data_IF_543703765295
#
_entry.id   IF_543703765295
#
_cell.length_a   1.000
_cell.length_b   1.000
_cell.length_c   1.000
_cell.angle_alpha   90.00
_cell.angle_beta   90.00
_cell.angle_gamma   90.00
#
_symmetry.space_group_name_H-M   'P 1'
#
loop_
_entity.id
_entity.type
_entity.pdbx_description
1 polymer ?
#
# COMPACT_ATOMS: atom_id res chain seq x y z
N UNK A 1 -1.09 -16.49 -15.12
CA UNK A 1 -1.50 -15.18 -14.86
C UNK A 1 -1.19 -14.01 -14.75
N UNK A 2 -2.03 -13.26 -15.39
CA UNK A 2 -0.81 -11.39 -15.97
C UNK A 2 0.34 -11.04 -15.17
N UNK A 3 -0.32 -11.29 -13.73
CA UNK A 3 0.30 -10.50 -12.77
C UNK A 3 0.90 -11.47 -11.97
N UNK A 4 0.89 -13.27 -12.27
CA UNK A 4 1.81 -14.29 -11.15
C UNK A 4 3.03 -14.15 -10.29
N UNK A 5 3.95 -13.37 -11.05
CA UNK A 5 5.42 -13.32 -10.57
C UNK A 5 5.21 -12.07 -9.63
N UNK A 6 4.69 -11.01 -9.81
CA UNK A 6 4.28 -9.87 -8.76
C UNK A 6 3.95 -10.08 -8.10
N UNK A 7 3.01 -11.22 -7.99
CA UNK A 7 2.03 -11.81 -6.64
C UNK A 7 3.33 -12.70 -5.97
N UNK A 8 3.74 -13.27 -6.40
CA UNK A 8 4.85 -14.38 -5.76
C UNK A 8 5.65 -13.15 -4.87
N UNK A 9 6.56 -12.42 -5.75
CA UNK A 9 7.17 -11.74 -4.77
C UNK A 9 6.61 -10.75 -3.99
N UNK A 10 5.42 -9.81 -3.85
CA UNK A 10 4.70 -9.70 -2.97
C UNK A 10 4.78 -10.11 -2.00
N UNK A 11 4.02 -11.53 -2.06
CA UNK A 11 3.88 -12.41 -0.92
C UNK A 11 5.04 -12.81 -0.10
N UNK A 12 6.04 -12.76 -0.89
CA UNK A 12 7.63 -12.90 -0.04
C UNK A 12 7.81 -11.58 0.96
N UNK A 13 7.98 -10.62 0.39
CA UNK A 13 8.24 -9.48 0.69
C UNK A 13 7.22 -9.07 2.09
N UNK A 14 5.97 -9.42 1.66
CA UNK A 14 4.68 -8.77 2.93
C UNK A 14 5.33 -10.35 4.38
N UNK A 15 5.80 -11.57 3.97
CA UNK A 15 6.12 -12.24 4.73
C UNK A 15 7.10 -12.01 5.84
N UNK A 16 8.08 -11.56 4.86
CA UNK A 16 9.83 -11.20 5.38
C UNK A 16 9.10 -10.21 6.43
N UNK A 17 8.68 -9.27 6.06
CA UNK A 17 8.25 -7.89 6.59
C UNK A 17 7.78 -8.36 7.98
N UNK A 18 6.43 -8.94 7.67
CA UNK A 18 5.36 -9.41 8.80
C UNK A 18 6.56 -9.65 10.45
N UNK A 19 7.38 -10.60 9.83
CA UNK A 19 8.20 -10.81 10.94
C UNK A 19 9.00 -9.80 11.69
N UNK A 20 9.63 -9.26 10.80
CA UNK A 20 10.46 -8.20 11.20
C UNK A 20 9.69 -6.85 12.18
N UNK A 21 8.75 -6.55 11.29
CA UNK A 21 7.82 -5.44 12.05
C UNK A 21 7.09 -5.78 12.93
N UNK A 22 6.92 -7.50 13.37
CA UNK A 22 6.35 -8.01 14.91
C UNK A 22 7.96 -8.32 16.22
N UNK A 23 9.36 -7.97 15.46
CA UNK A 23 10.29 -8.01 16.75
C UNK A 23 10.93 -6.50 16.43
N UNK A 24 10.24 -5.40 16.33
CA UNK A 24 10.52 -4.39 16.40
C UNK A 24 10.06 -3.80 17.98
N UNK A 25 11.29 -3.08 18.59
CA UNK A 25 10.78 -2.28 20.07
C UNK A 25 9.86 -1.23 19.62
N UNK A 26 9.43 -1.75 21.18
CA UNK A 26 7.57 -0.71 21.06
C UNK A 26 8.65 0.77 20.82
N UNK A 27 9.63 1.12 21.85
CA UNK A 27 9.93 2.92 21.72
C UNK A 27 10.51 3.08 20.35
N UNK A 28 11.22 2.30 19.37
CA UNK A 28 11.31 2.74 18.17
C UNK A 28 10.07 2.29 17.34
N UNK A 29 9.17 1.58 17.34
CA UNK A 29 7.54 1.69 16.40
C UNK A 29 7.57 3.69 16.49
N UNK A 30 7.49 3.63 17.43
CA UNK A 30 6.67 5.10 18.58
C UNK A 30 7.58 6.22 18.60
N UNK A 31 8.53 6.20 18.42
CA UNK A 31 9.27 7.23 18.67
C UNK A 31 10.50 8.09 17.69
N UNK A 32 10.68 6.91 16.75
CA UNK A 32 11.56 7.59 15.19
C UNK A 32 10.34 8.03 14.38
N UNK A 33 11.08 8.96 13.63
CA UNK A 33 10.34 9.99 12.64
C UNK A 33 11.37 10.25 11.22
N UNK A 34 11.01 9.74 10.46
CA UNK A 34 11.07 10.06 9.09
C UNK A 34 11.24 11.68 8.61
N UNK A 35 11.87 11.87 7.77
CA UNK A 35 11.96 13.61 7.13
C UNK A 35 10.31 14.16 7.10
N UNK A 36 9.65 13.10 6.62
CA UNK A 36 7.97 14.11 6.92
C UNK A 36 7.62 14.20 8.26
N UNK A 37 8.06 13.79 9.31
CA UNK A 37 7.40 13.58 10.93
C UNK A 37 6.75 12.38 11.04
N UNK A 38 6.87 11.12 10.54
CA UNK A 38 6.28 9.79 10.47
C UNK A 38 7.23 9.03 11.20
N UNK A 39 6.07 8.51 12.52
CA UNK A 39 6.24 7.37 12.84
C UNK A 39 6.60 5.74 12.20
N UNK A 40 6.96 4.63 12.04
CA UNK A 40 7.12 3.47 11.72
C UNK A 40 5.75 3.08 11.71
N UNK A 41 5.10 3.30 12.91
CA UNK A 41 3.68 2.98 13.11
C UNK A 41 2.72 3.77 12.13
N UNK A 42 2.94 4.99 11.44
CA UNK A 42 1.84 5.98 10.60
C UNK A 42 2.70 5.09 9.58
N UNK A 43 3.75 4.78 9.20
CA UNK A 43 4.08 4.25 7.86
C UNK A 43 3.49 3.05 7.42
N UNK A 44 3.63 2.00 8.76
CA UNK A 44 3.15 0.79 8.35
C UNK A 44 1.03 0.81 8.37
N UNK A 45 0.62 1.71 8.89
CA UNK A 45 -1.06 2.44 8.62
C UNK A 45 -0.98 2.88 6.97
N UNK A 46 0.25 3.80 6.77
CA UNK A 46 -0.50 4.25 5.22
C UNK A 46 -0.07 3.46 3.97
N UNK A 47 0.77 2.25 4.54
CA UNK A 47 0.71 1.24 3.55
C UNK A 47 -0.59 0.44 3.32
N UNK A 48 -1.33 0.38 4.95
CA UNK A 48 -2.55 -0.54 4.97
C UNK A 48 -3.61 0.23 3.64
N UNK A 49 -3.40 2.00 3.86
CA UNK A 49 -4.44 2.64 3.47
C UNK A 49 -4.52 2.44 1.77
N UNK A 50 -2.97 2.41 1.55
CA UNK A 50 -2.43 1.90 -0.18
C UNK A 50 -2.56 1.05 -0.79
N UNK A 51 -2.59 0.01 0.23
CA UNK A 51 -3.08 -1.76 -0.15
C UNK A 51 -4.87 -1.49 -0.29
N UNK A 52 -5.52 -1.23 0.44
CA UNK A 52 -6.90 -1.05 0.39
C UNK A 52 -7.58 -0.28 -0.79
N UNK A 53 -7.05 0.95 -1.13
CA UNK A 53 -7.47 1.60 -2.20
C UNK A 53 -6.91 1.35 -3.27
N UNK A 54 -5.68 0.60 -3.33
CA UNK A 54 -5.70 -0.36 -4.82
C UNK A 54 -6.13 -1.39 -5.10
N UNK A 55 -6.55 -2.31 -4.01
CA UNK A 55 -7.40 -3.32 -4.32
C UNK A 55 -8.68 -2.72 -4.56
N UNK A 56 -9.52 -1.85 -3.93
CA UNK A 56 -10.42 -1.28 -4.72
C UNK A 56 -10.54 -1.05 -6.31
N UNK A 57 -9.49 0.12 -6.33
CA UNK A 57 -9.09 0.36 -7.73
C UNK A 57 -8.70 -1.19 -8.91
N UNK A 58 -8.05 -1.97 -8.40
CA UNK A 58 -8.51 -3.37 -9.25
C UNK A 58 -9.44 -3.74 -9.56
N UNK A 59 -10.29 -4.04 -8.70
CA UNK A 59 -11.47 -4.65 -8.53
C UNK A 59 -12.62 -3.83 -9.62
N UNK A 60 -12.41 -2.38 -9.71
CA UNK A 60 -13.38 -1.72 -10.03
C UNK A 60 -13.31 -1.51 -11.45
N UNK A 61 -11.81 -1.29 -12.14
CA UNK A 61 -11.32 -0.98 -13.23
C UNK A 61 -11.64 -2.34 -14.24
N UNK A 62 -12.14 -3.31 -13.39
CA UNK A 62 -12.01 -4.76 -14.51
C UNK A 62 -13.69 -4.34 -14.92
N UNK A 63 -14.61 -4.04 -14.17
CA UNK A 63 -16.35 -3.85 -14.82
C UNK A 63 -16.48 -2.87 -15.01
N UNK A 64 -16.31 -1.33 -14.41
CA UNK A 64 -17.10 -0.36 -14.88
C UNK A 64 -16.35 0.61 -16.12
N UNK A 65 -16.97 1.21 -16.52
CA UNK A 65 -16.77 2.12 -17.94
C UNK A 65 -15.40 3.15 -17.08
N UNK A 66 -14.51 2.79 -18.76
CA UNK A 66 -12.78 3.52 -18.10
C UNK A 66 -13.23 5.24 -18.67
N UNK A 67 -12.53 5.79 -18.13
CA UNK A 67 -11.98 6.08 -17.04
C UNK A 67 -12.70 6.00 -15.74
N UNK A 68 -12.22 5.47 -14.79
CA UNK A 68 -12.64 5.11 -13.62
C UNK A 68 -12.21 6.99 -12.76
N UNK A 69 -13.18 6.98 -11.94
CA UNK A 69 -12.62 7.99 -10.99
C UNK A 69 -13.28 7.96 -9.33
N UNK A 70 -12.18 7.84 -8.89
CA UNK A 70 -11.99 7.23 -7.75
C UNK A 70 -11.77 8.90 -6.38
N UNK A 71 -12.35 8.61 -5.51
CA UNK A 71 -11.64 10.20 -4.28
C UNK A 71 -10.26 10.02 -4.28
N UNK A 72 -9.89 11.17 -4.19
CA UNK A 72 -7.97 11.07 -3.98
C UNK A 72 -7.92 10.72 -2.55
N UNK A 73 -6.96 10.14 -1.88
CA UNK A 73 -6.34 9.95 -1.06
C UNK A 73 -4.80 10.36 -1.17
N UNK A 74 -3.78 10.36 -2.14
CA UNK A 74 -2.70 10.51 -2.61
C UNK A 74 -1.90 11.66 -2.24
N UNK A 75 -2.71 12.52 -2.69
CA UNK A 75 -1.84 14.01 -3.17
C UNK A 75 -2.79 15.02 -2.23
N UNK A 76 -2.42 16.53 -2.45
CA UNK A 76 -3.08 17.56 -1.56
C UNK A 76 -2.80 17.83 0.05
N UNK A 77 -1.95 16.62 0.72
CA UNK A 77 -2.10 16.10 1.47
C UNK A 77 -2.87 15.28 2.64
N UNK A 78 -3.79 14.72 1.91
CA UNK A 78 -4.56 13.78 1.92
C UNK A 78 -4.17 12.53 2.76
N UNK A 79 -2.80 12.47 2.35
CA UNK A 79 -2.20 11.16 3.13
C UNK A 79 -1.94 11.53 4.68
N UNK A 80 -1.70 12.13 4.76
CA UNK A 80 -1.26 13.25 6.46
C UNK A 80 -2.67 13.12 6.85
N UNK A 81 -4.06 13.70 6.02
CA UNK A 81 -5.00 13.11 6.52
C UNK A 81 -5.66 12.16 7.22
N UNK A 82 -5.37 11.43 6.07
CA UNK A 82 -5.84 9.58 6.42
C UNK A 82 -5.15 8.96 7.64
N UNK A 83 -3.14 9.52 7.68
CA UNK A 83 -2.92 8.76 8.99
C UNK A 83 -3.06 9.61 10.08
N UNK A 84 -3.56 10.50 10.17
CA UNK A 84 -4.24 12.10 11.42
C UNK A 84 -5.56 11.35 11.80
N UNK A 85 -6.86 10.81 10.84
CA UNK A 85 -8.02 10.27 10.65
C UNK A 85 -8.13 9.00 11.34
N UNK A 86 -7.12 8.32 10.82
CA UNK A 86 -7.48 6.69 11.43
C UNK A 86 -6.55 6.69 12.64
N UNK A 87 -5.90 7.61 13.28
CA UNK A 87 -4.69 7.62 14.71
C UNK A 87 -4.13 6.68 14.77
N UNK A 88 -3.07 6.19 13.15
CA UNK A 88 -1.96 5.00 13.46
C UNK A 88 -1.49 5.26 14.78
N UNK A 89 -0.95 6.45 15.13
CA UNK A 89 -0.12 6.37 16.36
C UNK A 89 -0.27 5.55 17.48
N UNK A 90 -1.25 5.94 17.94
CA UNK A 90 -1.86 4.91 18.94
C UNK A 90 -2.64 3.95 19.36
N UNK A 91 -2.69 3.40 17.34
CA UNK A 91 -3.32 1.67 17.05
C UNK A 91 -2.27 0.35 17.69
N UNK A 92 -3.43 -0.54 18.10
CA UNK A 92 -2.13 -1.61 18.79
C UNK A 92 -1.49 -2.58 17.74
N UNK A 93 -0.05 -2.36 18.09
CA UNK A 93 1.32 -2.34 16.57
C UNK A 93 0.55 -3.86 16.23
N UNK A 94 0.23 -4.88 17.15
CA UNK A 94 0.22 -6.07 16.71
C UNK A 94 -0.73 -6.65 15.96
N UNK A 95 -2.50 -5.73 16.17
CA UNK A 95 -3.23 -6.00 14.82
C UNK A 95 -2.55 -4.99 13.99
N UNK A 96 -2.10 -4.22 14.05
CA UNK A 96 -1.81 -2.83 12.52
C UNK A 96 -0.70 -4.08 11.85
N UNK A 97 -0.22 -5.13 12.33
CA UNK A 97 0.82 -5.42 11.80
C UNK A 97 0.25 -6.52 11.00
N UNK A 98 -0.65 -7.14 11.62
CA UNK A 98 -1.44 -8.24 10.99
C UNK A 98 -2.80 -7.79 9.81
N UNK A 99 -3.34 -6.57 10.11
CA UNK A 99 -4.13 -6.04 8.91
C UNK A 99 -3.33 -5.63 7.82
N UNK A 100 -2.09 -4.76 8.18
CA UNK A 100 -1.09 -4.48 7.33
C UNK A 100 -0.37 -6.33 6.40
N UNK A 101 -0.09 -7.17 6.89
CA UNK A 101 -0.06 -8.17 6.49
C UNK A 101 -1.15 -8.67 5.13
N UNK A 102 -2.28 -8.83 5.96
CA UNK A 102 -3.55 -9.56 5.50
C UNK A 102 -4.13 -8.69 4.49
N UNK A 103 -3.63 -7.39 4.20
CA UNK A 103 -4.17 -6.42 3.27
C UNK A 103 -3.44 -6.54 2.26
N UNK A 104 -1.89 -6.60 2.16
CA UNK A 104 -1.17 -7.09 0.85
C UNK A 104 -1.36 -8.21 0.84
N UNK A 105 -2.01 -9.55 1.29
CA UNK A 105 -1.61 -10.91 1.31
C UNK A 105 -3.02 -10.91 -0.02
N UNK A 106 -4.08 -9.85 0.59
CA UNK A 106 -5.49 -10.25 -0.03
C UNK A 106 -5.00 -9.50 -1.73
N UNK A 107 -4.63 -8.09 -1.36
CA UNK A 107 -4.13 -7.49 -2.44
C UNK A 107 -3.47 -8.34 -3.55
N UNK A 108 -2.36 -9.42 -3.79
CA UNK A 108 -1.74 -10.23 -4.33
C UNK A 108 -2.77 -11.30 -4.90
N UNK A 109 -3.48 -11.81 -3.97
CA UNK A 109 -4.56 -12.39 -4.73
C UNK A 109 -5.93 -11.96 -5.40
N UNK A 110 -5.85 -10.99 -5.16
CA UNK A 110 -6.92 -9.73 -6.39
C UNK A 110 -6.03 -9.65 -7.49
N UNK A 111 -4.43 -9.58 -7.40
CA UNK A 111 -4.12 -9.00 -8.88
C UNK A 111 -3.49 -10.65 -9.29
N UNK A 112 -3.50 -11.45 -8.92
CA UNK A 112 -3.68 -12.95 -9.64
C UNK A 112 -4.67 -12.83 -10.64
N UNK A 113 -6.35 -12.95 -10.46
CA UNK A 113 -7.16 -13.00 -10.76
C UNK A 113 -7.30 -11.72 -11.83
N UNK A 114 -6.64 -11.36 -11.97
CA UNK A 114 -6.91 -9.69 -12.93
C UNK A 114 -7.34 -10.36 -14.69
N UNK A 115 -8.27 -10.08 -15.06
CA UNK A 115 -8.88 -10.24 -16.33
C UNK A 115 -7.72 -9.31 -17.35
N UNK A 116 -7.21 -10.56 -18.29
CA UNK A 116 -5.67 -9.63 -19.13
C UNK A 116 -6.80 -8.72 -20.78
N UNK A 117 -8.00 -8.93 -20.63
CA UNK A 117 -8.46 -7.94 -21.43
C UNK A 117 -9.17 -6.70 -20.89
N UNK A 118 -8.69 -6.28 -19.81
CA UNK A 118 -9.02 -5.05 -18.53
C UNK A 118 -7.94 -4.48 -18.42
N UNK A 119 -6.44 -5.17 -18.66
CA UNK A 119 -5.14 -4.30 -18.81
C UNK A 119 -4.95 -2.60 -19.39
N UNK A 120 -5.71 -2.43 -19.87
CA UNK A 120 -5.88 -0.92 -20.88
C UNK A 120 -6.80 -0.10 -20.11
N UNK A 121 -7.72 -0.71 -18.96
CA UNK A 121 -8.75 0.30 -18.25
C UNK A 121 -8.32 0.67 -17.59
N UNK A 122 -8.27 2.79 -17.55
CA UNK A 122 -7.80 3.83 -16.71
C UNK A 122 -8.57 4.29 -15.92
N UNK A 123 -7.80 4.62 -14.39
CA UNK A 123 -8.30 5.88 -13.87
C UNK A 123 -7.25 7.11 -13.93
N UNK A 124 -8.62 8.11 -13.37
CA UNK A 124 -8.24 9.51 -13.34
C UNK A 124 -7.09 9.38 -12.08
N UNK A 125 -6.41 9.72 -12.20
CA UNK A 125 -5.04 9.80 -11.37
C UNK A 125 -4.74 11.45 -10.81
N UNK A 126 -4.87 12.24 -11.54
CA UNK A 126 -5.32 14.04 -11.17
C UNK A 126 -5.66 14.43 -12.72
N UNK A 127 -5.71 15.85 -13.00
CA UNK A 127 -6.62 16.34 -13.92
C UNK A 127 -5.01 16.54 -15.36
N UNK A 128 -6.16 15.38 -16.13
CA UNK A 128 -5.23 14.86 -17.21
C UNK A 128 -3.89 13.98 -17.37
N UNK A 129 -4.46 13.02 -15.84
CA UNK A 129 -3.04 12.27 -15.79
C UNK A 129 -4.14 10.65 -15.61
N UNK A 130 -3.79 9.80 -16.69
CA UNK A 130 -4.15 8.23 -16.23
C UNK A 130 -3.51 7.31 -16.02
N UNK A 131 -3.80 6.19 -15.18
CA UNK A 131 -3.04 5.26 -14.51
C UNK A 131 -3.83 4.46 -15.28
N UNK A 132 -3.34 3.26 -15.95
CA UNK A 132 -4.03 1.81 -16.49
C UNK A 132 -3.89 0.62 -15.12
N UNK A 133 -5.00 -0.45 -15.26
CA UNK A 133 -4.88 -1.17 -14.55
C UNK A 133 -2.93 -1.73 -14.52
N UNK A 134 -2.53 -2.33 -15.67
CA UNK A 134 -1.52 -2.58 -16.03
C UNK A 134 -0.04 -1.72 -15.33
N UNK A 135 -0.45 -0.40 -15.56
CA UNK A 135 0.92 0.04 -14.74
C UNK A 135 0.65 0.49 -13.70
N UNK A 136 -0.87 0.64 -12.60
CA UNK A 136 -0.49 0.04 -11.56
C UNK A 136 -0.19 -0.78 -10.66
N UNK A 137 -0.48 -2.08 -11.61
CA UNK A 137 0.02 -3.61 -10.62
C UNK A 137 1.54 -3.54 -11.17
N UNK A 138 1.81 -3.32 -12.20
CA UNK A 138 3.18 -3.34 -11.96
C UNK A 138 4.32 -2.48 -10.92
N UNK A 139 3.55 -1.20 -11.12
CA UNK A 139 4.22 -0.23 -10.28
C UNK A 139 4.48 -0.53 -8.71
N UNK A 140 3.44 -1.13 -8.32
CA UNK A 140 2.87 -1.60 -6.98
C UNK A 140 4.24 -2.01 -6.36
N UNK A 141 5.14 -3.19 -6.59
CA UNK A 141 5.98 -3.35 -5.91
C UNK A 141 7.56 -2.55 -5.64
N UNK A 142 7.33 -1.69 -6.58
CA UNK A 142 8.40 -0.44 -6.10
C UNK A 142 7.74 0.67 -5.30
N UNK A 143 6.54 0.82 -5.06
CA UNK A 143 6.12 1.79 -4.08
C UNK A 143 5.98 1.21 -2.65
N UNK A 144 6.01 -0.50 -2.95
CA UNK A 144 5.50 -1.03 -1.46
C UNK A 144 7.23 -0.60 -0.59
N UNK A 145 8.37 -1.26 -1.63
CA UNK A 145 9.79 -1.18 -1.01
C UNK A 145 10.04 0.35 -1.05
N UNK A 146 9.53 1.14 -1.67
CA UNK A 146 9.75 2.86 -1.22
C UNK A 146 9.17 3.31 0.83
N UNK A 147 8.40 2.48 0.56
CA UNK A 147 7.84 2.57 2.30
C UNK A 147 8.66 1.48 3.01
N UNK A 148 8.84 0.37 2.77
CA UNK A 148 9.99 -0.44 3.36
C UNK A 148 11.24 -0.11 3.62
N UNK A 149 11.69 1.01 2.41
CA UNK A 149 12.94 1.50 3.00
C UNK A 149 13.05 2.98 3.59
N UNK A 150 11.87 3.47 4.04
CA UNK A 150 11.67 4.31 4.59
C UNK A 150 12.06 3.70 6.19
N UNK A 151 11.21 3.01 6.59
CA UNK A 151 11.39 1.86 7.63
C UNK A 151 12.82 1.43 8.14
N UNK A 152 13.09 1.03 7.34
CA UNK A 152 14.89 0.29 7.17
C UNK A 152 15.77 2.15 7.61
N UNK A 153 15.69 3.07 7.15
CA UNK A 153 16.33 3.87 6.97
C UNK A 153 15.67 4.65 8.68
N UNK A 154 14.45 4.68 9.26
CA UNK A 154 14.22 5.00 10.64
C UNK A 154 15.27 3.82 11.31
N UNK A 155 15.20 2.11 11.50
CA UNK A 155 15.63 1.82 12.35
C UNK A 155 17.35 1.39 12.21
N UNK A 156 18.23 1.82 11.02
CA UNK A 156 19.90 2.44 11.07
C UNK A 156 19.78 3.56 11.92
N UNK A 157 19.28 4.95 12.20
CA UNK A 157 19.38 5.24 12.88
C UNK A 157 19.48 5.65 14.70
#
# INVERSE_FOLDING_TARGET
MAFETIAKELNELVTSWANKLESLPPETIANQRNSQDRSIRQIVGHMVDSASNNTHRVVHLQYRESPVEFPNYATYGNNDNWIAIQNYQEEDWKLLVNYWKFAHLHFSHVIRNVNAEKLDQQWSADTNQFVSLKDMVEDFPRHFKLHINEIEELLNQ
#
